data_IF_378386064101
#
_entry.id   IF_378386064101
#
_cell.length_a   1.000
_cell.length_b   1.000
_cell.length_c   1.000
_cell.angle_alpha   90.00
_cell.angle_beta   90.00
_cell.angle_gamma   90.00
#
_symmetry.space_group_name_H-M   'P 1'
#
loop_
_entity.id
_entity.type
_entity.pdbx_description
1 polymer ?
#
# COMPACT_ATOMS: atom_id res chain seq x y z
N UNK A 1 -29.77 8.27 -28.37
CA UNK A 1 -31.02 9.59 -28.04
C UNK A 1 -31.43 9.25 -26.57
N UNK A 2 -31.03 9.85 -25.52
CA UNK A 2 -31.20 10.13 -24.40
C UNK A 2 -32.88 10.17 -23.89
N UNK A 3 -33.66 9.35 -22.95
CA UNK A 3 -34.33 9.52 -22.67
C UNK A 3 -34.75 10.69 -21.29
N UNK A 4 -35.37 11.60 -21.73
CA UNK A 4 -35.36 12.43 -19.95
C UNK A 4 -37.20 12.37 -19.74
N UNK A 5 -36.94 12.45 -18.49
CA UNK A 5 -38.46 12.37 -17.43
C UNK A 5 -38.51 13.29 -16.42
N UNK A 6 -39.28 14.54 -16.93
CA UNK A 6 -39.44 15.51 -15.96
C UNK A 6 -40.99 15.82 -15.66
N UNK A 7 -41.03 16.23 -13.87
CA UNK A 7 -42.22 16.45 -13.35
C UNK A 7 -42.16 17.46 -12.84
N UNK A 8 -43.30 18.26 -13.18
CA UNK A 8 -43.87 19.39 -12.93
C UNK A 8 -43.93 19.65 -11.64
N UNK A 9 -44.69 18.32 -10.51
CA UNK A 9 -44.79 18.23 -9.02
C UNK A 9 -42.94 17.54 -8.59
N UNK A 10 -42.22 18.12 -9.11
CA UNK A 10 -41.01 17.67 -8.10
C UNK A 10 -40.52 18.87 -7.23
N UNK A 11 -40.06 18.39 -6.14
CA UNK A 11 -39.25 19.96 -5.26
C UNK A 11 -38.11 20.83 -6.62
N UNK A 12 -37.88 19.74 -7.26
CA UNK A 12 -36.58 20.36 -8.34
C UNK A 12 -37.29 20.76 -9.64
N UNK A 13 -36.88 22.21 -9.59
CA UNK A 13 -37.02 23.43 -10.74
C UNK A 13 -36.71 22.11 -12.26
N UNK A 14 -37.64 22.37 -13.15
CA UNK A 14 -37.63 21.57 -14.75
C UNK A 14 -35.78 22.63 -15.25
N UNK A 15 -35.88 22.79 -14.70
CA UNK A 15 -34.76 23.41 -15.56
C UNK A 15 -33.56 22.14 -14.47
N UNK A 16 -32.99 22.09 -13.69
CA UNK A 16 -32.49 21.32 -12.83
C UNK A 16 -32.42 20.07 -12.78
N UNK A 17 -33.71 19.71 -13.13
CA UNK A 17 -33.78 18.23 -13.65
C UNK A 17 -33.65 18.08 -14.99
N UNK A 18 -33.42 19.07 -15.62
CA UNK A 18 -33.40 18.46 -17.25
C UNK A 18 -31.43 18.96 -17.14
N UNK A 19 -30.94 19.88 -16.67
CA UNK A 19 -29.62 19.66 -16.67
C UNK A 19 -28.95 18.92 -16.10
N UNK A 20 -29.35 18.17 -14.91
CA UNK A 20 -28.81 16.82 -14.34
C UNK A 20 -29.11 15.50 -14.90
N UNK A 21 -30.15 15.76 -15.29
CA UNK A 21 -30.16 14.18 -16.70
C UNK A 21 -29.25 14.49 -18.01
N UNK A 22 -29.41 15.57 -18.50
CA UNK A 22 -28.03 15.20 -19.40
C UNK A 22 -26.66 15.13 -18.94
N UNK A 23 -26.61 16.10 -17.94
CA UNK A 23 -25.26 15.63 -16.96
C UNK A 23 -24.81 13.79 -17.31
N UNK A 24 -26.25 12.96 -16.42
CA UNK A 24 -26.15 11.93 -16.63
C UNK A 24 -25.83 11.49 -17.41
N UNK A 25 -26.48 11.30 -18.39
CA UNK A 25 -26.55 11.04 -19.53
C UNK A 25 -24.89 11.04 -20.13
N UNK A 26 -24.36 12.08 -19.93
CA UNK A 26 -22.43 12.02 -20.61
C UNK A 26 -22.07 11.61 -19.58
N UNK A 27 -22.61 10.82 -18.39
CA UNK A 27 -21.58 10.31 -17.59
C UNK A 27 -21.77 9.08 -17.46
N UNK A 28 -23.00 8.61 -18.23
CA UNK A 28 -23.22 7.06 -18.53
C UNK A 28 -22.98 6.80 -19.83
N UNK A 29 -22.35 7.41 -20.98
CA UNK A 29 -22.18 7.40 -22.19
C UNK A 29 -23.09 7.39 -23.05
N UNK A 30 -24.54 7.53 -22.65
CA UNK A 30 -25.57 7.35 -23.07
C UNK A 30 -25.76 8.94 -24.32
N UNK A 31 -24.95 10.35 -24.13
CA UNK A 31 -24.23 11.12 -24.94
C UNK A 31 -23.06 11.41 -24.67
N UNK A 32 -22.11 10.93 -26.21
CA UNK A 32 -21.16 10.86 -26.27
C UNK A 32 -19.92 12.10 -26.59
N UNK A 33 -19.27 12.44 -25.96
CA UNK A 33 -18.15 13.28 -26.54
C UNK A 33 -18.45 13.82 -28.15
N UNK A 34 -18.38 15.16 -28.18
CA UNK A 34 -18.41 15.33 -29.73
C UNK A 34 -20.47 15.69 -30.37
N UNK A 35 -21.08 14.80 -29.55
CA UNK A 35 -22.74 14.56 -29.96
C UNK A 35 -23.31 16.29 -30.00
N UNK A 36 -24.19 16.27 -31.11
CA UNK A 36 -24.74 17.56 -30.61
C UNK A 36 -26.18 17.15 -30.29
N UNK A 37 -26.57 18.41 -29.66
CA UNK A 37 -27.60 18.44 -28.59
C UNK A 37 -28.65 18.61 -29.55
N UNK A 38 -30.02 18.01 -29.43
CA UNK A 38 -31.36 18.87 -29.90
C UNK A 38 -31.37 20.25 -29.31
N UNK A 39 -31.99 21.25 -31.09
CA UNK A 39 -32.23 22.34 -30.82
C UNK A 39 -32.90 22.54 -29.21
N UNK A 40 -32.78 23.78 -28.80
CA UNK A 40 -33.56 24.20 -28.29
C UNK A 40 -35.28 24.46 -28.11
N UNK A 41 -35.36 24.42 -29.45
CA UNK A 41 -37.03 24.65 -29.68
C UNK A 41 -37.37 22.58 -30.07
N UNK A 42 -36.60 22.25 -30.14
CA UNK A 42 -36.83 20.65 -30.84
C UNK A 42 -36.95 19.93 -29.29
N UNK A 43 -35.85 19.95 -28.44
CA UNK A 43 -36.02 19.52 -27.03
C UNK A 43 -37.03 20.01 -26.26
N UNK A 44 -37.07 21.19 -26.62
CA UNK A 44 -38.79 22.11 -25.63
C UNK A 44 -40.12 21.37 -26.32
N UNK A 45 -40.32 20.96 -27.84
CA UNK A 45 -41.57 20.57 -27.93
C UNK A 45 -41.42 19.02 -27.48
N UNK A 46 -40.35 18.08 -27.79
CA UNK A 46 -40.11 16.97 -26.84
C UNK A 46 -40.58 16.88 -25.95
N UNK A 47 -39.80 17.80 -24.66
CA UNK A 47 -39.83 17.68 -23.28
C UNK A 47 -41.28 18.37 -22.73
N UNK A 48 -41.62 19.09 -23.47
CA UNK A 48 -43.34 19.42 -23.13
C UNK A 48 -43.09 21.00 -22.57
N UNK A 49 -41.83 21.28 -22.45
CA UNK A 49 -41.45 22.58 -21.94
C UNK A 49 -41.40 23.63 -22.48
N UNK A 50 -41.30 25.08 -21.48
CA UNK A 50 -40.81 26.16 -22.06
C UNK A 50 -39.29 26.11 -22.84
N UNK A 51 -39.33 26.89 -23.99
CA UNK A 51 -38.08 26.83 -24.89
C UNK A 51 -36.68 27.75 -23.53
N UNK A 52 -37.29 28.90 -23.05
CA UNK A 52 -36.49 29.60 -22.13
C UNK A 52 -35.89 28.64 -21.06
N UNK A 53 -36.21 27.37 -20.70
CA UNK A 53 -36.41 26.41 -19.10
C UNK A 53 -34.99 25.98 -20.13
N UNK A 54 -35.16 25.01 -21.17
CA UNK A 54 -34.10 24.44 -22.17
C UNK A 54 -32.81 25.27 -22.21
N UNK A 55 -33.21 26.48 -22.83
CA UNK A 55 -31.83 27.59 -23.10
C UNK A 55 -31.31 27.46 -21.70
N UNK A 56 -32.02 27.62 -20.34
CA UNK A 56 -31.40 27.84 -18.76
C UNK A 56 -30.58 26.88 -18.72
N UNK A 57 -30.95 25.18 -19.01
CA UNK A 57 -30.35 24.31 -18.84
C UNK A 57 -29.32 23.83 -19.58
N UNK A 58 -29.23 24.21 -21.00
CA UNK A 58 -28.07 24.42 -21.88
C UNK A 58 -26.77 25.47 -21.39
N UNK A 59 -27.40 26.86 -20.86
CA UNK A 59 -26.46 27.45 -20.14
C UNK A 59 -26.12 26.91 -18.85
N UNK A 60 -26.74 25.89 -18.16
CA UNK A 60 -25.47 25.10 -17.13
C UNK A 60 -25.08 24.59 -17.66
N UNK A 61 -25.26 23.63 -18.65
CA UNK A 61 -23.90 22.67 -18.85
C UNK A 61 -22.91 23.54 -19.58
N UNK A 62 -22.84 24.30 -20.39
CA UNK A 62 -21.99 25.05 -21.20
C UNK A 62 -21.02 25.81 -19.43
N UNK A 63 -21.80 26.46 -18.86
CA UNK A 63 -20.85 27.15 -17.95
C UNK A 63 -20.52 26.32 -16.66
N UNK A 64 -20.81 25.20 -16.71
CA UNK A 64 -20.59 23.49 -15.77
C UNK A 64 -19.28 22.99 -16.66
N UNK A 65 -19.15 23.48 -18.10
CA UNK A 65 -17.86 23.07 -18.87
C UNK A 65 -18.28 21.83 -19.78
N UNK A 66 -19.94 21.45 -19.27
CA UNK A 66 -20.36 19.56 -20.28
C UNK A 66 -20.50 19.98 -21.33
N UNK A 67 -20.79 21.08 -22.20
CA UNK A 67 -21.24 21.67 -23.45
C UNK A 67 -20.44 22.66 -23.75
N UNK A 68 -20.30 23.15 -25.22
CA UNK A 68 -19.64 24.12 -25.78
C UNK A 68 -20.62 24.42 -26.89
N UNK A 69 -21.23 25.85 -26.64
CA UNK A 69 -21.66 26.74 -28.38
C UNK A 69 -20.95 26.76 -29.32
N UNK A 70 -21.49 25.86 -30.50
CA UNK A 70 -20.58 26.30 -31.85
C UNK A 70 -21.46 27.28 -32.20
N UNK A 71 -20.91 28.49 -32.69
CA UNK A 71 -21.57 29.66 -32.83
C UNK A 71 -22.53 29.09 -34.56
N UNK A 72 -23.74 29.40 -34.83
CA UNK A 72 -23.90 28.69 -36.44
C UNK A 72 -24.22 27.32 -36.36
N UNK A 73 -24.02 26.79 -35.68
CA UNK A 73 -23.66 24.73 -35.41
C UNK A 73 -24.82 24.16 -34.38
N UNK A 74 -24.97 25.09 -33.08
CA UNK A 74 -25.54 24.38 -32.29
C UNK A 74 -24.77 23.95 -30.45
N UNK A 75 -24.98 23.24 -29.60
CA UNK A 75 -24.53 22.74 -28.57
C UNK A 75 -23.72 21.26 -29.25
N UNK A 76 -23.10 21.10 -28.35
CA UNK A 76 -22.27 20.31 -28.52
C UNK A 76 -21.65 19.19 -26.88
N UNK A 77 -21.54 18.36 -27.04
CA UNK A 77 -21.07 17.51 -25.81
C UNK A 77 -19.54 18.18 -25.97
N UNK A 78 -19.13 18.06 -24.66
CA UNK A 78 -17.33 18.62 -25.17
C UNK A 78 -16.59 17.32 -24.87
N UNK A 79 -15.74 17.29 -26.31
CA UNK A 79 -14.73 16.22 -26.54
C UNK A 79 -13.76 16.05 -25.33
N UNK A 80 -13.69 17.43 -23.71
CA UNK A 80 -12.99 16.86 -23.03
C UNK A 80 -13.56 17.10 -21.98
N UNK A 81 -13.99 16.11 -21.10
CA UNK A 81 -14.05 16.19 -19.47
C UNK A 81 -13.55 17.51 -19.02
N UNK A 82 -14.27 18.65 -18.08
CA UNK A 82 -13.51 19.36 -16.93
C UNK A 82 -12.84 18.55 -16.53
N UNK A 83 -11.42 19.04 -15.92
CA UNK A 83 -10.21 18.06 -15.14
C UNK A 83 -11.53 17.05 -14.21
N UNK A 84 -11.92 15.61 -14.22
CA UNK A 84 -12.59 15.50 -13.07
C UNK A 84 -12.32 16.10 -12.11
N UNK A 85 -13.35 16.75 -11.34
CA UNK A 85 -13.60 16.69 -9.71
C UNK A 85 -14.00 15.00 -9.60
N UNK A 86 -12.73 14.32 -9.38
CA UNK A 86 -13.18 12.70 -8.65
C UNK A 86 -13.81 13.41 -7.52
N UNK A 87 -14.98 13.15 -7.70
CA UNK A 87 -15.96 13.32 -6.25
C UNK A 87 -15.40 12.18 -4.69
N UNK A 88 -14.86 11.27 -5.33
CA UNK A 88 -14.20 10.16 -4.59
C UNK A 88 -13.18 10.93 -4.01
N UNK A 89 -11.89 11.60 -4.47
CA UNK A 89 -10.75 12.16 -4.48
C UNK A 89 -11.05 13.33 -3.80
N UNK A 90 -11.96 13.88 -3.76
CA UNK A 90 -12.43 15.52 -3.53
C UNK A 90 -13.07 15.02 -1.66
N UNK A 91 -13.71 14.23 -1.62
CA UNK A 91 -14.39 13.24 -0.12
C UNK A 91 -13.00 12.87 0.36
N UNK A 92 -11.63 11.87 -0.20
CA UNK A 92 -11.18 11.72 0.44
C UNK A 92 -10.24 12.67 0.87
N UNK A 93 -10.17 13.68 0.27
CA UNK A 93 -9.44 15.09 0.87
C UNK A 93 -10.18 15.84 1.68
N UNK A 94 -11.26 15.91 1.92
CA UNK A 94 -11.84 16.71 2.80
C UNK A 94 -12.13 15.99 3.81
N UNK A 95 -12.21 14.56 3.95
CA UNK A 95 -11.71 13.53 5.38
C UNK A 95 -10.46 13.56 5.39
N UNK A 96 -9.60 13.53 5.09
CA UNK A 96 -7.97 13.89 5.21
C UNK A 96 -7.36 15.28 5.78
N UNK A 97 -8.21 16.34 5.96
CA UNK A 97 -8.30 17.68 6.08
C UNK A 97 -9.33 18.02 7.90
N UNK A 98 -10.07 17.28 7.23
CA UNK A 98 -10.77 16.77 8.81
C UNK A 98 -10.68 16.03 10.03
N UNK A 99 -9.94 15.00 9.62
CA UNK A 99 -9.30 13.94 10.63
C UNK A 99 -7.79 14.82 11.29
N UNK A 100 -7.06 16.19 10.02
CA UNK A 100 -6.19 16.69 10.32
C UNK A 100 -6.47 17.39 11.51
N UNK A 101 -7.49 17.86 11.23
CA UNK A 101 -8.18 18.89 11.98
C UNK A 101 -8.32 18.31 13.29
N UNK A 102 -9.14 17.33 13.64
CA UNK A 102 -9.21 16.49 15.06
C UNK A 102 -7.90 16.12 15.78
N UNK A 103 -6.72 16.42 15.19
CA UNK A 103 -5.76 15.93 15.46
C UNK A 103 -4.69 16.97 16.25
N UNK A 104 -5.46 18.35 15.96
CA UNK A 104 -5.18 19.85 15.96
C UNK A 104 -4.20 20.48 15.29
N UNK A 105 -3.96 20.17 13.91
CA UNK A 105 -3.14 20.42 13.52
C UNK A 105 -3.92 21.30 12.31
N UNK A 106 -3.19 22.21 11.67
CA UNK A 106 -3.97 23.38 10.83
C UNK A 106 -4.02 23.44 9.36
N UNK A 107 -4.80 23.76 8.24
CA UNK A 107 -4.39 23.60 7.33
C UNK A 107 -2.92 24.21 6.43
N UNK A 108 -2.88 25.63 7.50
CA UNK A 108 -0.99 25.69 7.04
C UNK A 108 0.06 24.77 7.40
N UNK A 109 -0.37 23.76 8.73
CA UNK A 109 0.88 22.63 8.83
C UNK A 109 0.74 21.69 7.41
N UNK A 110 -0.60 21.49 7.25
CA UNK A 110 -0.61 20.78 6.36
C UNK A 110 0.21 21.11 5.00
N UNK A 111 -0.45 22.36 4.44
CA UNK A 111 0.18 22.72 3.16
C UNK A 111 1.89 23.07 3.58
N UNK A 112 2.45 23.63 4.54
CA UNK A 112 3.71 23.32 4.63
C UNK A 112 4.57 21.47 4.46
N UNK A 113 4.17 21.44 4.87
CA UNK A 113 4.60 19.67 5.00
C UNK A 113 3.98 19.03 3.56
N UNK A 114 3.17 18.76 2.59
CA UNK A 114 2.32 18.60 1.53
C UNK A 114 3.40 18.62 0.79
N UNK A 115 4.34 19.76 0.21
CA UNK A 115 4.91 19.83 -1.34
C UNK A 115 6.58 18.20 -0.55
N UNK A 116 7.01 17.95 0.52
CA UNK A 116 7.39 17.08 1.02
C UNK A 116 7.28 15.62 0.27
N UNK A 117 5.61 15.48 0.73
CA UNK A 117 5.04 14.19 -0.08
C UNK A 117 5.37 14.26 -1.67
N UNK A 118 4.51 15.24 -2.02
CA UNK A 118 4.56 15.31 -3.53
C UNK A 118 5.35 15.61 -4.55
N UNK A 119 6.99 15.69 -3.89
CA UNK A 119 7.85 15.78 -4.59
C UNK A 119 8.90 14.60 -4.63
N UNK A 120 8.04 13.51 -3.45
CA UNK A 120 8.67 12.09 -3.31
C UNK A 120 9.20 11.35 -4.68
N UNK A 121 10.50 11.32 -5.22
CA UNK A 121 10.69 9.96 -6.18
C UNK A 121 10.00 9.09 -6.57
N UNK A 122 9.82 8.53 -7.35
CA UNK A 122 8.72 6.91 -7.35
C UNK A 122 9.81 5.99 -6.80
N UNK A 123 9.23 5.45 -5.82
CA UNK A 123 9.64 4.41 -4.77
C UNK A 123 10.95 2.67 -6.10
N UNK A 124 11.98 3.29 -6.62
CA UNK A 124 12.41 2.01 -7.37
C UNK A 124 13.25 0.94 -6.18
N UNK A 125 13.31 1.17 -4.81
CA UNK A 125 13.88 -0.08 -4.23
C UNK A 125 13.37 0.73 -2.43
N UNK A 126 14.14 -0.65 -2.15
CA UNK A 126 13.22 -0.99 -0.41
C UNK A 126 14.68 -0.82 0.31
N UNK A 127 14.68 -0.13 1.28
CA UNK A 127 15.90 -0.56 2.02
C UNK A 127 15.14 -0.83 3.32
N UNK A 128 15.69 -1.67 3.92
CA UNK A 128 15.67 -2.46 5.41
C UNK A 128 16.95 -1.76 6.24
N UNK A 129 16.10 -0.87 7.20
CA UNK A 129 16.91 -0.45 8.56
C UNK A 129 17.35 -1.19 9.76
N UNK A 130 18.26 -2.10 9.74
CA UNK A 130 19.02 -2.51 10.90
C UNK A 130 20.13 -2.69 10.95
N UNK A 131 20.61 -2.26 12.33
CA UNK A 131 21.72 -1.91 13.18
C UNK A 131 22.76 -3.59 12.96
N UNK A 132 22.18 -4.48 13.29
CA UNK A 132 23.13 -5.61 12.68
C UNK A 132 22.86 -6.02 11.77
N UNK A 133 23.83 -6.13 11.12
CA UNK A 133 23.80 -6.39 9.47
C UNK A 133 23.66 -7.97 9.55
N UNK A 134 23.86 -8.71 10.26
CA UNK A 134 23.17 -10.36 9.91
C UNK A 134 21.93 -10.43 9.86
N UNK A 135 21.27 -9.95 11.07
CA UNK A 135 19.63 -9.96 11.00
C UNK A 135 19.44 -8.89 10.02
N UNK A 136 19.80 -7.79 9.28
CA UNK A 136 19.39 -6.95 8.38
C UNK A 136 19.68 -7.47 6.68
N UNK A 137 20.68 -8.48 6.67
CA UNK A 137 20.42 -9.52 5.72
C UNK A 137 19.58 -10.70 5.48
N UNK A 138 19.49 -11.26 7.12
CA UNK A 138 18.08 -12.43 6.67
C UNK A 138 17.34 -11.63 6.73
N UNK A 139 16.70 -10.46 6.98
CA UNK A 139 15.51 -9.50 6.79
C UNK A 139 15.27 -9.37 5.47
N UNK A 140 16.47 -8.88 4.61
CA UNK A 140 16.18 -8.86 3.38
C UNK A 140 16.57 -9.90 2.31
N UNK A 141 16.64 -10.85 2.50
CA UNK A 141 17.04 -12.24 2.13
C UNK A 141 15.08 -12.54 2.00
N UNK A 142 14.46 -12.78 3.10
CA UNK A 142 12.87 -13.14 3.29
C UNK A 142 12.15 -11.92 2.27
N UNK A 143 12.57 -10.76 1.98
CA UNK A 143 11.90 -9.69 1.40
C UNK A 143 12.04 -10.21 -0.04
N UNK A 144 13.48 -10.28 -0.51
CA UNK A 144 13.44 -10.49 -1.66
C UNK A 144 13.07 -11.97 -2.69
N UNK A 145 12.84 -12.47 -1.61
CA UNK A 145 11.95 -14.02 -2.03
C UNK A 145 10.13 -13.56 -2.15
N UNK A 146 9.29 -12.40 -1.91
CA UNK A 146 8.14 -11.88 -1.82
C UNK A 146 7.40 -10.51 -1.98
N UNK A 147 8.80 -9.32 -2.55
CA UNK A 147 8.91 -8.42 -3.01
C UNK A 147 9.50 -8.80 -3.96
N UNK A 148 8.78 -7.51 -5.30
CA UNK A 148 9.22 -7.54 -6.81
C UNK A 148 10.43 -6.13 -6.75
N UNK A 149 10.06 -5.45 -5.98
CA UNK A 149 11.55 -4.74 -5.75
C UNK A 149 13.18 -4.72 -5.09
N UNK A 150 13.73 -4.53 -5.66
CA UNK A 150 15.46 -4.63 -4.92
C UNK A 150 15.46 -4.40 -4.11
N UNK A 151 15.75 -5.44 -2.85
CA UNK A 151 15.47 -5.24 -0.96
C UNK A 151 17.62 -5.05 -0.67
N UNK A 152 17.51 -4.33 -0.05
CA UNK A 152 19.28 -3.57 0.42
C UNK A 152 19.01 -3.62 1.83
N UNK A 153 19.97 -4.14 2.84
CA UNK A 153 20.15 -3.39 4.45
C UNK A 153 20.78 -2.35 4.33
N UNK A 154 20.70 -1.30 5.62
CA UNK A 154 21.55 -0.50 5.77
C UNK A 154 21.22 -0.33 7.32
N UNK A 155 22.46 -0.07 7.84
CA UNK A 155 22.89 0.43 9.29
C UNK A 155 21.75 0.88 10.18
N UNK A 156 22.05 2.85 9.11
CA UNK A 156 21.39 3.64 9.86
C UNK A 156 20.81 4.81 9.17
N UNK A 157 21.20 4.90 7.53
CA UNK A 157 20.79 6.15 6.69
C UNK A 157 19.24 5.78 5.73
N UNK A 158 18.64 6.40 5.58
CA UNK A 158 17.56 6.61 4.54
C UNK A 158 18.40 6.45 3.50
N UNK A 159 18.12 6.16 1.82
CA UNK A 159 18.40 5.60 0.89
C UNK A 159 17.63 7.20 -0.27
N UNK A 160 18.01 8.24 -0.89
CA UNK A 160 16.66 8.93 -1.34
C UNK A 160 16.48 7.62 -2.70
N UNK A 161 14.79 7.86 -2.89
CA UNK A 161 14.41 7.06 -4.03
C UNK A 161 13.70 5.76 -3.42
N UNK A 162 14.14 5.69 -2.26
CA UNK A 162 13.65 4.12 -1.81
C UNK A 162 12.77 4.20 -0.95
N UNK A 163 11.61 3.43 -0.53
CA UNK A 163 10.61 2.95 0.71
C UNK A 163 11.83 2.22 1.79
N UNK A 164 11.36 2.62 3.12
CA UNK A 164 12.07 2.37 3.69
C UNK A 164 11.13 1.27 4.99
N UNK A 165 11.83 0.02 5.42
CA UNK A 165 11.59 -0.92 6.48
C UNK A 165 12.74 -1.30 7.40
N UNK A 166 11.79 -1.76 8.26
CA UNK A 166 12.52 -1.69 9.70
C UNK A 166 10.96 -2.57 10.39
N UNK A 167 11.90 -2.88 11.67
CA UNK A 167 11.28 -4.34 12.51
C UNK A 167 10.51 -3.01 13.48
N UNK A 168 9.27 -3.07 14.21
CA UNK A 168 8.50 -2.68 14.92
C UNK A 168 9.16 -2.15 15.85
N UNK A 169 10.11 -3.12 16.29
CA UNK A 169 11.13 -3.09 17.50
C UNK A 169 12.16 -1.56 17.38
N UNK A 170 12.20 -1.57 16.34
CA UNK A 170 13.20 -0.28 15.91
C UNK A 170 11.88 1.00 15.68
N UNK A 171 10.76 1.31 15.46
CA UNK A 171 10.31 2.29 14.92
C UNK A 171 10.67 3.46 15.84
N UNK A 172 10.72 3.88 16.91
CA UNK A 172 11.13 4.98 17.00
C UNK A 172 12.48 5.84 16.71
N UNK A 173 13.35 4.68 16.63
CA UNK A 173 14.70 4.66 16.37
C UNK A 173 15.03 5.55 14.82
N UNK A 174 14.01 4.70 13.62
CA UNK A 174 13.81 4.54 12.56
C UNK A 174 13.06 6.21 12.34
N UNK A 175 11.94 6.11 12.92
CA UNK A 175 11.11 7.35 12.72
C UNK A 175 11.70 8.81 12.97
N UNK A 176 12.96 9.27 14.11
CA UNK A 176 13.41 10.05 14.18
C UNK A 176 14.54 10.62 13.37
N UNK A 177 14.60 9.51 12.59
CA UNK A 177 16.30 10.20 11.61
C UNK A 177 15.55 9.94 10.32
N UNK A 178 14.52 9.98 9.82
CA UNK A 178 13.30 9.74 8.53
C UNK A 178 13.03 11.24 8.22
N UNK A 179 13.58 11.12 7.16
CA UNK A 179 13.90 12.82 6.34
C UNK A 179 11.66 12.80 5.82
N UNK A 180 10.88 14.03 6.35
CA UNK A 180 9.67 14.31 5.61
C UNK A 180 9.24 14.05 4.97
N UNK A 181 8.32 13.23 4.57
CA UNK A 181 7.19 12.59 3.10
C UNK A 181 8.42 10.86 2.94
N UNK A 182 9.70 10.61 3.51
CA UNK A 182 10.29 9.32 3.29
C UNK A 182 9.05 8.04 3.41
N UNK A 183 8.52 7.36 2.46
CA UNK A 183 7.42 6.12 2.21
C UNK A 183 7.89 5.14 3.32
N UNK A 184 7.55 4.75 4.28
CA UNK A 184 8.51 3.68 5.13
C UNK A 184 7.02 3.37 5.81
N UNK A 185 7.50 1.86 5.80
CA UNK A 185 6.44 0.39 6.59
C UNK A 185 7.37 -0.16 7.64
N UNK A 186 6.93 -0.86 8.74
CA UNK A 186 7.15 -1.20 10.33
C UNK A 186 7.13 -2.77 10.08
N UNK A 187 8.03 -3.75 10.06
CA UNK A 187 7.32 -5.28 10.01
C UNK A 187 7.26 -5.68 11.56
N UNK A 188 6.43 -6.63 11.53
CA UNK A 188 6.52 -7.34 11.87
C UNK A 188 7.21 -8.99 12.52
N UNK A 189 7.91 -8.90 13.44
CA UNK A 189 8.47 -10.88 13.44
C UNK A 189 7.56 -11.69 13.66
N UNK A 190 6.95 -12.79 13.16
CA UNK A 190 6.56 -14.21 13.51
C UNK A 190 6.81 -14.45 15.36
N UNK A 191 5.09 -14.33 15.81
CA UNK A 191 4.82 -14.84 17.08
C UNK A 191 5.38 -16.38 17.44
N UNK A 192 5.49 -16.62 19.05
CA UNK A 192 5.58 -17.41 19.05
C UNK A 192 4.63 -18.79 18.56
N UNK A 193 3.51 -18.92 18.89
CA UNK A 193 2.53 -19.29 18.25
C UNK A 193 2.39 -19.62 16.36
N UNK A 194 3.10 -18.24 15.70
CA UNK A 194 3.62 -18.72 14.41
C UNK A 194 4.32 -19.39 14.09
N UNK A 195 5.52 -19.46 15.02
CA UNK A 195 6.80 -20.51 15.22
C UNK A 195 6.45 -22.16 15.42
N UNK A 196 5.81 -22.34 16.09
CA UNK A 196 4.89 -23.26 16.62
C UNK A 196 4.10 -24.21 15.74
N UNK A 197 3.04 -23.50 14.95
CA UNK A 197 1.93 -24.36 13.82
C UNK A 197 2.29 -24.91 13.67
N UNK A 198 1.57 -25.91 12.64
CA UNK A 198 2.36 -27.36 12.23
C UNK A 198 3.37 -28.04 12.30
N UNK A 199 4.26 -27.45 13.18
CA UNK A 199 5.34 -27.98 13.85
C UNK A 199 4.94 -29.24 14.96
N UNK A 200 5.40 -30.39 14.61
CA UNK A 200 5.31 -31.86 15.84
C UNK A 200 6.41 -31.13 16.58
N UNK A 201 5.76 -31.62 17.81
CA UNK A 201 6.83 -31.47 19.34
C UNK A 201 8.06 -32.65 19.03
N UNK A 202 8.87 -32.27 18.97
CA UNK A 202 10.32 -32.95 19.30
C UNK A 202 10.26 -33.89 20.01
N UNK A 203 10.60 -35.19 19.99
CA UNK A 203 10.62 -35.94 21.37
C UNK A 203 11.55 -35.35 22.54
N UNK A 204 11.25 -35.95 23.38
CA UNK A 204 12.03 -35.90 24.70
C UNK A 204 13.32 -36.57 24.18
N UNK A 205 14.63 -35.71 24.72
CA UNK A 205 15.99 -36.42 24.66
C UNK A 205 16.67 -36.14 23.25
N UNK A 206 16.06 -35.68 22.45
CA UNK A 206 16.65 -35.29 20.85
C UNK A 206 17.36 -33.99 20.97
N UNK A 207 18.83 -34.36 20.65
CA UNK A 207 19.72 -33.06 20.35
C UNK A 207 19.46 -31.93 19.08
N UNK A 208 18.93 -30.72 19.50
CA UNK A 208 18.79 -29.90 18.26
C UNK A 208 20.07 -29.04 18.23
N UNK A 209 20.59 -28.62 17.26
CA UNK A 209 21.50 -27.49 17.23
C UNK A 209 20.54 -26.50 16.49
N UNK A 210 20.55 -25.30 17.12
CA UNK A 210 20.40 -23.95 16.39
C UNK A 210 21.73 -23.02 15.70
N UNK A 211 21.51 -22.64 14.68
CA UNK A 211 22.42 -22.14 13.82
C UNK A 211 22.19 -20.59 12.65
N UNK A 212 23.20 -19.75 13.27
CA UNK A 212 22.64 -18.76 12.69
C UNK A 212 23.96 -17.31 12.98
N UNK A 213 23.72 -16.67 11.83
CA UNK A 213 25.13 -15.86 11.88
C UNK A 213 24.36 -14.13 12.95
N UNK A 214 23.33 -14.44 13.18
CA UNK A 214 23.10 -13.28 13.70
C UNK A 214 22.60 -13.56 15.37
N UNK A 215 23.48 -12.83 16.41
CA UNK A 215 23.18 -12.77 17.69
C UNK A 215 21.82 -12.79 18.56
N UNK A 216 21.44 -11.56 17.61
CA UNK A 216 19.57 -11.42 18.07
C UNK A 216 19.05 -12.73 18.07
N UNK A 217 19.04 -13.41 16.56
CA UNK A 217 18.38 -14.14 16.40
C UNK A 217 18.50 -15.77 17.33
N UNK A 218 19.65 -15.86 17.56
CA UNK A 218 20.32 -16.85 18.97
C UNK A 218 19.79 -16.67 19.60
N UNK A 219 19.80 -15.47 20.41
CA UNK A 219 18.81 -14.88 21.49
C UNK A 219 17.50 -15.09 21.88
N UNK A 220 16.77 -14.83 20.81
CA UNK A 220 15.50 -14.62 20.84
C UNK A 220 14.99 -16.08 20.28
N UNK A 221 15.52 -17.24 19.41
CA UNK A 221 15.31 -18.42 19.33
C UNK A 221 15.38 -19.21 20.82
N UNK A 222 16.33 -18.76 21.37
CA UNK A 222 16.47 -19.78 22.96
C UNK A 222 15.50 -19.32 23.61
N UNK A 223 15.23 -17.93 23.98
CA UNK A 223 13.85 -17.54 24.91
C UNK A 223 12.57 -18.32 24.18
N UNK A 224 12.18 -18.31 22.54
CA UNK A 224 11.17 -19.04 21.84
C UNK A 224 11.10 -20.77 22.09
N UNK A 225 12.48 -21.21 21.91
CA UNK A 225 12.50 -22.51 22.34
C UNK A 225 11.98 -22.80 23.84
N UNK A 226 12.51 -22.20 24.72
CA UNK A 226 12.28 -22.34 26.66
C UNK A 226 10.74 -22.10 26.29
N UNK A 227 10.42 -20.80 25.77
CA UNK A 227 9.07 -21.02 25.87
C UNK A 227 8.11 -22.30 25.30
N UNK A 228 8.44 -22.39 24.32
CA UNK A 228 7.95 -23.77 23.79
C UNK A 228 8.27 -25.29 25.19
N UNK A 229 8.86 -24.88 26.06
CA UNK A 229 8.81 -26.07 26.61
C UNK A 229 10.25 -27.09 26.56
N UNK A 230 10.70 -26.66 25.77
CA UNK A 230 12.32 -27.70 25.29
C UNK A 230 13.27 -27.44 26.29
N UNK A 231 13.65 -28.88 26.39
CA UNK A 231 14.80 -28.71 27.42
C UNK A 231 16.11 -28.01 26.90
N UNK A 232 16.28 -27.28 27.36
CA UNK A 232 17.75 -26.49 27.66
C UNK A 232 19.15 -27.30 27.17
N UNK A 233 19.52 -28.62 28.12
CA UNK A 233 20.21 -29.03 27.72
C UNK A 233 20.31 -30.37 26.44
N UNK A 234 18.96 -30.01 25.68
CA UNK A 234 18.78 -30.94 24.29
C UNK A 234 18.78 -29.76 23.03
N UNK A 235 19.51 -28.22 23.62
CA UNK A 235 19.84 -27.17 22.96
C UNK A 235 21.30 -26.77 22.49
N UNK A 236 21.77 -27.01 21.51
CA UNK A 236 23.32 -26.29 21.46
C UNK A 236 23.26 -24.91 20.30
N UNK A 237 23.56 -23.63 20.83
CA UNK A 237 23.56 -22.62 19.61
C UNK A 237 24.78 -22.08 18.92
N UNK A 238 24.82 -22.47 17.87
CA UNK A 238 25.78 -22.12 17.18
C UNK A 238 26.08 -20.81 16.03
N UNK A 239 27.04 -19.80 16.58
CA UNK A 239 27.29 -18.34 15.89
C UNK A 239 27.71 -18.95 14.90
N UNK A 240 27.49 -18.88 13.45
CA UNK A 240 27.80 -19.02 12.34
C UNK A 240 29.10 -17.69 11.54
N UNK A 241 29.61 -17.51 12.44
CA UNK A 241 30.37 -16.14 12.17
C UNK A 241 32.00 -17.07 12.95
N UNK A 242 31.41 -17.76 14.26
CA UNK A 242 32.57 -18.56 14.75
C UNK A 242 33.26 -19.74 13.86
N UNK A 243 34.83 -19.74 13.87
CA UNK A 243 35.71 -20.30 13.13
C UNK A 243 34.75 -22.23 13.69
N UNK A 244 34.65 -22.93 13.00
CA UNK A 244 34.68 -24.48 12.99
C UNK A 244 32.83 -24.75 13.67
N UNK A 245 32.35 -23.49 13.45
CA UNK A 245 30.80 -23.43 14.03
C UNK A 245 30.05 -24.62 13.20
N UNK A 246 30.98 -25.30 12.25
CA UNK A 246 30.04 -26.48 11.67
C UNK A 246 30.65 -28.29 12.16
N UNK A 247 31.44 -27.95 13.44
CA UNK A 247 32.38 -29.36 13.91
C UNK A 247 30.80 -30.38 14.63
N UNK A 248 30.67 -31.87 14.25
CA UNK A 248 30.07 -32.20 14.41
C UNK A 248 28.60 -31.98 14.84
N UNK A 249 27.78 -31.15 13.64
CA UNK A 249 26.59 -30.56 13.49
C UNK A 249 25.47 -32.05 12.52
N UNK A 250 26.30 -33.05 11.96
CA UNK A 250 25.54 -34.36 11.62
C UNK A 250 25.27 -35.13 12.53
N UNK A 251 25.47 -34.90 13.81
CA UNK A 251 25.21 -35.80 15.44
C UNK A 251 23.49 -35.11 15.37
N UNK A 252 23.40 -34.04 15.09
CA UNK A 252 22.05 -33.63 15.68
C UNK A 252 20.78 -33.79 14.93
N UNK A 253 19.54 -34.28 15.61
CA UNK A 253 18.67 -34.99 14.85
C UNK A 253 18.07 -33.88 13.67
N UNK A 254 18.19 -32.74 14.18
CA UNK A 254 17.72 -31.50 13.26
C UNK A 254 18.62 -30.24 13.05
N UNK A 255 18.35 -29.20 12.52
CA UNK A 255 19.20 -28.03 12.78
C UNK A 255 18.19 -26.80 12.31
N UNK A 256 18.10 -26.06 13.71
CA UNK A 256 17.27 -24.67 13.03
C UNK A 256 17.99 -23.75 12.62
N UNK A 257 17.59 -23.49 11.75
CA UNK A 257 18.58 -22.17 11.07
C UNK A 257 17.54 -20.92 10.26
N UNK A 258 18.36 -19.80 9.87
CA UNK A 258 17.70 -18.83 9.19
C UNK A 258 18.42 -19.05 7.66
N UNK A 259 17.18 -18.04 7.01
CA UNK A 259 17.06 -18.46 5.06
C UNK A 259 18.79 -18.11 4.80
N UNK A 260 19.46 -17.81 5.36
CA UNK A 260 20.69 -17.15 5.20
C UNK A 260 21.93 -17.80 5.72
N UNK A 261 21.77 -18.74 6.85
CA UNK A 261 22.59 -19.47 7.38
C UNK A 261 22.29 -21.12 6.65
N UNK A 262 20.94 -21.18 6.18
CA UNK A 262 20.99 -23.02 5.88
C UNK A 262 21.63 -23.33 4.48
N UNK A 263 21.91 -22.34 3.81
CA UNK A 263 22.85 -22.73 2.20
C UNK A 263 23.85 -23.05 2.85
N UNK A 264 24.67 -22.47 3.99
CA UNK A 264 26.00 -22.63 4.44
C UNK A 264 26.00 -24.11 5.16
N UNK A 265 25.12 -25.01 5.58
CA UNK A 265 25.02 -26.11 6.62
C UNK A 265 25.03 -26.97 5.39
N UNK A 266 26.29 -28.22 5.86
CA UNK A 266 26.62 -29.40 5.49
C UNK A 266 24.99 -30.12 4.74
N UNK A 267 25.24 -31.31 3.93
CA UNK A 267 23.50 -31.74 2.58
C UNK A 267 23.34 -32.83 3.82
N UNK A 268 24.16 -33.31 4.65
CA UNK A 268 24.05 -34.41 5.43
C UNK A 268 23.48 -34.02 7.01
N UNK A 269 23.19 -32.64 7.00
CA UNK A 269 22.30 -32.67 8.08
C UNK A 269 20.57 -31.90 7.83
N UNK A 270 19.84 -32.49 8.59
CA UNK A 270 18.64 -32.10 8.69
C UNK A 270 18.37 -30.78 8.62
N UNK A 271 18.01 -29.91 8.42
CA UNK A 271 17.46 -28.52 7.92
C UNK A 271 15.79 -28.40 8.50
N UNK A 272 15.49 -27.49 9.14
CA UNK A 272 14.58 -26.65 9.60
C UNK A 272 14.38 -25.25 9.71
N UNK A 273 14.65 -24.74 8.37
CA UNK A 273 14.19 -23.36 8.06
C UNK A 273 13.45 -22.38 8.95
N UNK A 274 13.53 -21.71 9.37
CA UNK A 274 12.34 -20.43 10.05
C UNK A 274 12.65 -18.92 9.45
N UNK A 275 11.11 -18.31 9.72
CA UNK A 275 11.43 -17.41 9.00
C UNK A 275 11.28 -16.26 9.92
N UNK A 276 11.77 -15.46 10.13
CA UNK A 276 11.49 -14.57 10.97
C UNK A 276 10.61 -13.12 10.74
N UNK A 277 10.41 -12.55 9.74
CA UNK A 277 8.37 -11.88 9.36
C UNK A 277 7.69 -12.91 9.12
N UNK A 278 6.56 -12.07 10.07
CA UNK A 278 4.84 -12.66 10.14
C UNK A 278 5.02 -12.59 8.37
N UNK A 279 3.69 -13.52 8.15
CA UNK A 279 3.53 -13.69 6.54
C UNK A 279 2.71 -12.15 6.83
N UNK A 280 1.68 -12.31 7.20
CA UNK A 280 0.52 -10.95 7.89
C UNK A 280 1.34 -9.78 6.95
N UNK A 281 2.56 -9.48 7.81
CA UNK A 281 3.23 -8.36 8.35
C UNK A 281 4.29 -8.01 6.72
N UNK A 282 3.82 -8.83 5.60
CA UNK A 282 4.76 -8.74 4.65
C UNK A 282 3.67 -8.69 3.77
N UNK A 283 2.24 -8.95 3.83
CA UNK A 283 1.46 -9.02 2.78
C UNK A 283 0.69 -7.43 3.05
N UNK A 284 0.69 -6.67 4.35
CA UNK A 284 0.68 -5.22 4.92
C UNK A 284 1.89 -4.77 3.93
N UNK A 285 3.35 -4.84 4.04
CA UNK A 285 4.24 -4.19 3.38
C UNK A 285 4.16 -4.21 1.74
N UNK A 286 3.61 -5.84 1.31
CA UNK A 286 3.27 -5.34 -0.19
C UNK A 286 2.25 -4.53 -0.84
N UNK A 287 1.08 -4.40 0.29
CA UNK A 287 -0.19 -3.53 -0.22
C UNK A 287 0.30 -2.22 -0.21
N UNK A 288 0.93 -1.80 1.00
CA UNK A 288 1.75 -0.45 1.06
C UNK A 288 2.88 -0.12 -0.12
N UNK A 289 3.51 -0.75 -0.70
CA UNK A 289 4.58 -0.72 -1.78
C UNK A 289 3.64 -0.88 -3.31
N UNK A 290 2.55 -1.17 -3.34
CA UNK A 290 1.72 -0.49 -4.02
C UNK A 290 1.13 0.50 -4.50
N UNK A 291 0.97 1.25 -3.20
CA UNK A 291 0.43 2.61 -3.32
C UNK A 291 1.52 3.65 -3.03
N UNK A 292 2.75 3.12 -2.92
CA UNK A 292 3.94 4.06 -3.50
C UNK A 292 5.19 3.94 -4.30
N UNK A 293 4.45 2.74 -5.12
CA UNK A 293 5.08 2.45 -6.32
C UNK A 293 4.29 3.37 -7.62
N UNK A 294 4.51 3.86 -8.54
CA UNK A 294 3.48 4.33 -9.81
C UNK A 294 3.32 3.17 -10.67
N UNK A 295 3.03 1.78 -10.22
CA UNK A 295 2.15 0.40 -10.48
C UNK A 295 0.90 1.23 -10.85
N UNK A 296 0.43 1.39 -11.95
CA UNK A 296 -1.04 0.91 -12.83
C UNK A 296 -1.16 0.04 -12.02
N UNK A 297 -2.52 -0.23 -11.26
CA UNK A 297 -3.56 -1.46 -10.95
C UNK A 297 -3.70 -1.77 -12.17
N UNK A 298 -3.23 -2.61 -13.01
CA UNK A 298 -3.82 -3.65 -14.64
C UNK A 298 -5.37 -4.01 -14.72
#
# INVERSE_FOLDING_TARGET
>A
MIRLWLSKNSAASLREQLATQLMLGVTSGDLKPGEKLPSVRELARRCRIHANTVSAAYRDLESSGWAELKKGSGIYIRDQRPAETNPTLDLLIEQFLAETRSQGFSIRDVRARMPGFLAAEPVRRLVVIEPEPELGEILSAELRERVSLPVTSVRAAPVPGAAVTALVSRTNHVRAHLPPGTPHHFLRMRSVPEYLEGQPRPPANVLIAVASASPEILRRTRTILAAAGLDPDTLEFRDAREAGWKSGLPQFQFIITDVVTAPKLPNSCVKRVFRVLSDASIDELQSFLRLVTDQKVS
#
